data_IF_967460835150
#
_entry.id   IF_967460835150
#
_cell.length_a   1.000
_cell.length_b   1.000
_cell.length_c   1.000
_cell.angle_alpha   90.00
_cell.angle_beta   90.00
_cell.angle_gamma   90.00
#
_symmetry.space_group_name_H-M   'P 1'
#
loop_
_entity.id
_entity.type
_entity.pdbx_description
1 polymer ?
#
# COMPACT_ATOMS: atom_id res chain seq x y z
N UNK A 1 1.63 -4.16 14.94
CA UNK A 1 1.16 -3.90 13.79
C UNK A 1 0.59 -5.17 13.12
N UNK A 2 -0.49 -5.43 13.10
CA UNK A 2 -0.95 -6.77 12.74
C UNK A 2 -2.02 -6.46 11.59
N UNK A 3 -2.52 -5.49 11.50
CA UNK A 3 -3.34 -4.73 9.98
C UNK A 3 -2.61 -3.53 9.22
N UNK A 4 -0.97 -4.04 9.14
CA UNK A 4 -0.48 -2.62 8.47
C UNK A 4 0.12 -3.42 6.68
N UNK A 5 0.41 -2.56 6.40
CA UNK A 5 0.77 -2.82 4.64
C UNK A 5 1.04 -1.59 4.19
N UNK A 6 1.92 -1.75 2.97
CA UNK A 6 2.91 -0.91 2.49
C UNK A 6 2.17 -0.67 1.24
N UNK A 7 1.81 0.27 0.57
CA UNK A 7 1.62 0.78 -0.68
C UNK A 7 2.59 1.41 -1.34
N UNK A 8 3.33 0.83 -2.49
CA UNK A 8 4.03 1.01 -3.15
C UNK A 8 3.78 1.13 -4.69
N UNK A 9 3.97 2.61 -4.72
CA UNK A 9 3.90 3.51 -6.37
C UNK A 9 4.66 2.93 -7.02
N UNK A 10 4.77 2.67 -8.84
CA UNK A 10 5.89 2.14 -9.38
C UNK A 10 6.42 3.23 -9.77
N UNK A 11 6.50 4.36 -10.09
CA UNK A 11 6.70 5.45 -10.62
C UNK A 11 6.93 7.07 -9.47
N UNK A 12 5.89 7.79 -9.09
CA UNK A 12 5.85 8.78 -8.31
C UNK A 12 4.64 8.44 -7.65
N UNK A 13 4.40 8.92 -6.52
CA UNK A 13 3.12 8.64 -5.51
C UNK A 13 2.26 9.94 -5.46
N UNK A 14 1.10 9.82 -6.02
CA UNK A 14 0.18 11.19 -5.96
C UNK A 14 0.15 11.76 -4.70
N UNK A 15 -0.28 13.26 -4.83
CA UNK A 15 -0.07 13.94 -3.06
C UNK A 15 -0.95 13.46 -2.50
N UNK A 16 -0.66 13.61 -1.18
CA UNK A 16 -1.31 13.03 -0.08
C UNK A 16 -2.79 12.77 -0.01
N UNK A 17 -3.17 14.51 -0.04
CA UNK A 17 -4.62 14.45 -0.45
C UNK A 17 -5.43 13.79 -1.59
N UNK A 18 -4.81 13.61 -2.38
CA UNK A 18 -5.61 12.62 -3.84
C UNK A 18 -5.24 11.11 -3.14
N UNK A 19 -4.26 10.83 -2.35
CA UNK A 19 -4.03 9.66 -1.92
C UNK A 19 -5.55 9.38 -0.69
N UNK A 20 -5.83 10.14 0.49
CA UNK A 20 -7.01 9.92 1.03
C UNK A 20 -8.12 10.43 0.40
N UNK A 21 -8.32 10.88 -0.39
CA UNK A 21 -9.76 10.99 -1.30
C UNK A 21 -10.20 9.99 -1.99
N UNK A 22 -9.15 9.25 -2.49
CA UNK A 22 -9.09 8.10 -3.14
C UNK A 22 -9.42 6.84 -2.38
N UNK A 23 -8.69 6.37 -0.96
CA UNK A 23 -8.93 5.72 0.32
C UNK A 23 -10.37 6.27 0.52
N UNK A 24 -11.26 7.21 0.64
CA UNK A 24 -12.21 7.48 0.76
C UNK A 24 -13.04 7.02 0.11
N UNK A 25 -12.70 6.78 -1.08
CA UNK A 25 -13.51 6.00 -1.87
C UNK A 25 -14.06 4.61 -1.97
N UNK A 26 -13.14 4.23 -1.08
CA UNK A 26 -13.25 2.12 -1.02
C UNK A 26 -13.84 1.80 -0.09
N UNK A 27 -14.58 3.26 0.58
CA UNK A 27 -16.16 2.60 1.75
C UNK A 27 -15.27 1.16 2.61
N UNK A 28 -14.08 1.37 3.39
CA UNK A 28 -13.57 0.56 4.27
C UNK A 28 -14.57 0.77 5.45
N UNK A 29 -14.75 -0.95 6.09
CA UNK A 29 -15.80 -1.13 6.82
C UNK A 29 -15.09 -0.09 8.60
N UNK A 30 -13.72 -0.43 9.17
CA UNK A 30 -13.01 0.47 10.11
C UNK A 30 -12.72 1.70 9.82
N UNK A 31 -11.93 1.94 10.80
CA UNK A 31 -11.09 3.15 10.69
C UNK A 31 -9.72 2.76 9.95
N UNK A 32 -9.08 3.88 9.36
CA UNK A 32 -7.90 3.79 8.39
C UNK A 32 -7.03 5.08 8.82
N UNK A 33 -5.62 4.66 8.90
CA UNK A 33 -4.26 5.63 8.64
C UNK A 33 -3.72 5.31 7.63
N UNK A 34 -3.42 6.45 7.20
CA UNK A 34 -2.45 6.52 5.57
C UNK A 34 -1.42 7.52 6.21
N UNK A 35 0.04 6.74 6.29
CA UNK A 35 1.50 7.61 7.05
C UNK A 35 2.02 7.92 5.53
N UNK A 36 2.91 8.77 5.50
CA UNK A 36 3.92 9.14 4.28
C UNK A 36 5.07 8.30 4.67
N UNK A 37 5.92 7.03 3.74
CA UNK A 37 6.86 6.51 4.12
C UNK A 37 8.48 7.71 3.25
N UNK A 38 8.09 8.05 2.05
CA UNK A 38 8.78 8.24 1.14
C UNK A 38 7.85 8.66 0.31
N UNK A 39 9.20 8.91 -1.32
CA UNK A 39 8.33 9.40 -2.70
C UNK A 39 7.44 8.69 -3.92
N UNK A 40 7.66 7.71 -2.73
CA UNK A 40 7.25 6.32 -3.88
C UNK A 40 6.31 5.24 -3.01
N UNK A 41 6.45 5.39 -1.57
CA UNK A 41 5.77 4.72 -0.09
C UNK A 41 5.05 5.03 0.12
N UNK A 42 3.94 4.48 0.61
CA UNK A 42 2.88 4.79 1.87
C UNK A 42 2.75 3.80 2.69
N UNK A 43 2.40 4.15 4.07
CA UNK A 43 1.99 3.28 5.00
C UNK A 43 0.70 3.54 5.52
N UNK A 44 -0.11 2.06 5.12
CA UNK A 44 -1.31 1.80 5.55
C UNK A 44 -2.13 1.27 6.51
N UNK A 45 -2.75 1.18 7.66
CA UNK A 45 -3.02 1.10 9.13
C UNK A 45 -4.46 1.05 8.91
N UNK A 46 -5.09 -0.61 9.17
CA UNK A 46 -6.40 -0.41 8.82
C UNK A 46 -6.88 -1.10 10.07
N UNK A 47 -7.96 -1.24 10.72
CA UNK A 47 -8.21 -1.72 11.77
C UNK A 47 -9.36 -2.86 11.73
N UNK A 48 -9.77 -3.13 10.45
CA UNK A 48 -9.96 -4.90 10.14
C UNK A 48 -9.34 -5.43 9.38
N UNK A 49 -9.35 -6.53 9.38
CA UNK A 49 -9.06 -7.91 8.70
C UNK A 49 -9.74 -7.90 7.27
N UNK A 50 -10.67 -7.60 7.36
CA UNK A 50 -11.77 -7.38 5.67
C UNK A 50 -10.91 -6.45 5.02
N UNK A 51 -10.58 -5.62 5.56
CA UNK A 51 -10.30 -4.35 4.71
C UNK A 51 -9.24 -4.64 4.55
N UNK A 52 -7.99 -5.39 4.96
CA UNK A 52 -6.65 -5.95 4.90
C UNK A 52 -6.24 -6.76 4.16
N UNK A 53 -7.22 -7.87 4.06
CA UNK A 53 -7.38 -8.99 3.35
C UNK A 53 -7.60 -8.16 1.76
N UNK A 54 -8.94 -7.54 1.42
CA UNK A 54 -9.42 -6.60 0.38
C UNK A 54 -8.37 -5.83 -0.33
N UNK A 55 -7.29 -5.35 0.53
CA UNK A 55 -6.29 -4.47 -0.23
C UNK A 55 -5.06 -5.39 -0.44
N UNK A 56 -4.71 -6.27 -0.31
CA UNK A 56 -3.63 -7.02 0.14
C UNK A 56 -3.92 -8.40 -1.14
N UNK A 57 -4.93 -8.98 -1.42
CA UNK A 57 -5.47 -9.84 -1.93
C UNK A 57 -5.45 -9.21 -3.79
N UNK A 58 -5.77 -8.14 -3.89
CA UNK A 58 -5.40 -7.50 -5.06
C UNK A 58 -4.03 -6.93 -5.55
N UNK A 59 -3.65 -7.35 -6.43
CA UNK A 59 -2.51 -7.40 -7.24
C UNK A 59 -1.78 -5.57 -7.38
N UNK A 60 -2.95 -4.83 -7.88
CA UNK A 60 -2.78 -4.00 -8.22
C UNK A 60 -3.22 -2.99 -8.08
N UNK A 61 -3.47 -1.70 -7.52
CA UNK A 61 -4.33 -0.61 -7.27
C UNK A 61 -3.92 0.75 -7.81
N UNK A 62 -4.84 1.47 -8.42
CA UNK A 62 -4.75 2.61 -9.31
C UNK A 62 -5.25 4.13 -7.97
N UNK A 63 -4.42 4.94 -7.84
CA UNK A 63 -4.94 6.27 -6.95
C UNK A 63 -4.28 7.17 -8.11
N UNK A 64 -5.12 8.24 -8.57
CA UNK A 64 -5.39 8.99 -8.96
C UNK A 64 -4.32 8.47 -10.58
N UNK A 65 -4.68 7.43 -11.22
CA UNK A 65 -3.98 6.77 -12.32
C UNK A 65 -2.19 6.32 -12.16
N UNK A 66 -1.92 6.25 -10.63
CA UNK A 66 -1.20 5.84 -10.35
C UNK A 66 -1.07 4.27 -9.32
N UNK A 67 -0.25 3.43 -10.42
CA UNK A 67 -0.08 1.88 -10.18
C UNK A 67 0.35 2.10 -8.84
N UNK A 68 -0.03 1.07 -7.93
CA UNK A 68 0.32 1.05 -6.65
C UNK A 68 0.22 -0.69 -6.22
N UNK A 69 1.17 -1.25 -5.92
CA UNK A 69 1.38 -2.23 -5.21
C UNK A 69 1.45 -2.30 -3.97
N UNK A 70 0.69 -3.40 -2.92
CA UNK A 70 0.47 -3.57 -1.77
C UNK A 70 1.51 -4.75 -1.37
N UNK A 71 2.01 -4.25 -0.03
CA UNK A 71 3.03 -5.25 0.60
C UNK A 71 2.27 -5.48 1.94
N UNK A 72 2.62 -6.34 2.51
CA UNK A 72 2.75 -6.67 4.24
C UNK A 72 3.78 -5.73 4.88
N UNK A 73 3.48 -5.02 6.15
CA UNK A 73 4.75 -4.21 6.20
C UNK A 73 5.73 -5.39 6.96
N UNK A 74 6.93 -4.99 6.93
CA UNK A 74 7.81 -5.80 7.79
C UNK A 74 9.25 -4.96 8.41
N UNK A 75 9.48 -4.88 9.51
CA UNK A 75 10.04 -4.16 9.71
C UNK A 75 11.95 -3.82 8.95
N UNK A 76 11.87 -5.12 8.30
CA UNK A 76 12.79 -5.39 6.98
C UNK A 76 12.76 -4.86 5.97
N UNK A 77 11.57 -3.96 5.74
CA UNK A 77 11.02 -3.34 4.25
C UNK A 77 12.38 -2.27 3.81
N UNK A 78 13.20 -2.76 3.05
CA UNK A 78 14.24 -1.58 3.20
C UNK A 78 14.34 -1.64 1.07
N UNK A 79 13.85 -0.37 0.91
CA UNK A 79 13.37 0.01 -0.62
C UNK A 79 13.98 -0.92 -1.61
N UNK A 80 15.65 -0.96 -1.28
CA UNK A 80 16.67 -1.38 -2.50
C UNK A 80 16.53 -2.60 -2.27
N UNK A 81 16.09 -3.71 -1.60
CA UNK A 81 16.01 -5.02 -1.36
C UNK A 81 14.79 -5.65 -2.33
N UNK A 82 13.98 -4.86 -3.03
CA UNK A 82 13.25 -5.60 -4.19
C UNK A 82 13.98 -6.70 -4.90
N UNK A 83 14.89 -7.14 -4.77
CA UNK A 83 15.93 -8.37 -5.78
C UNK A 83 14.44 -9.33 -6.40
N UNK A 84 14.88 -8.96 -7.82
CA UNK A 84 13.68 -10.23 -8.53
C UNK A 84 14.40 -11.79 -8.08
N UNK A 85 13.07 -12.46 -7.17
CA UNK A 85 13.22 -13.65 -6.73
C UNK A 85 13.02 -13.95 -8.38
N UNK A 86 14.03 -14.23 -9.70
CA UNK A 86 13.41 -14.92 -10.43
C UNK A 86 13.57 -16.47 -10.31
N UNK A 87 12.67 -17.22 -10.67
CA UNK A 87 12.71 -18.70 -10.78
C UNK A 87 13.63 -19.02 -11.03
N UNK A 88 15.11 -20.05 -10.66
CA UNK A 88 15.87 -20.84 -11.28
C UNK A 88 15.03 -22.09 -11.25
N UNK A 89 14.75 -22.67 -12.87
CA UNK A 89 14.28 -23.70 -12.75
C UNK A 89 15.65 -24.64 -12.93
#
# INVERSE_FOLDING_TARGET
DKFTLVGKFVHRRPSMLKVHENFSRFGFCGDYTIGLIDATHILIHLAHEDDYARLFLKPLWYIDGSPMRVFKWTPSFSPLQETPIAPVW
#
